data_IF_997680584652
#
_entry.id   IF_997680584652
#
_cell.length_a   1.000
_cell.length_b   1.000
_cell.length_c   1.000
_cell.angle_alpha   90.00
_cell.angle_beta   90.00
_cell.angle_gamma   90.00
#
_symmetry.space_group_name_H-M   'P 1'
#
loop_
_entity.id
_entity.type
_entity.pdbx_description
1 polymer ?
#
# COMPACT_ATOMS: atom_id res chain seq x y z
N UNK A 1 -4.47 13.76 0.65
CA UNK A 1 -4.51 12.40 0.60
C UNK A 1 -5.15 12.14 -1.03
N UNK A 2 -4.65 11.39 -1.91
CA UNK A 2 -5.07 10.52 -2.79
C UNK A 2 -5.90 9.75 -2.52
N UNK A 3 -7.05 9.84 -3.03
CA UNK A 3 -8.06 8.87 -3.28
C UNK A 3 -8.40 8.31 -4.89
N UNK A 4 -8.26 6.75 -5.27
CA UNK A 4 -8.89 6.42 -6.33
C UNK A 4 -10.75 5.82 -6.33
N UNK A 5 -11.09 6.73 -6.92
CA UNK A 5 -12.86 6.48 -6.99
C UNK A 5 -13.05 5.25 -7.72
N UNK A 6 -13.74 4.06 -7.38
CA UNK A 6 -13.64 2.73 -8.21
C UNK A 6 -14.30 2.88 -9.50
N UNK A 7 -14.32 2.20 -10.39
CA UNK A 7 -15.15 2.10 -12.42
C UNK A 7 -15.81 0.81 -12.08
N UNK A 8 -14.78 -0.33 -11.82
CA UNK A 8 -14.58 -1.85 -12.10
C UNK A 8 -13.98 -2.46 -10.55
N UNK A 9 -14.97 -2.56 -9.28
CA UNK A 9 -14.46 -2.33 -8.35
C UNK A 9 -14.96 -4.13 -7.77
N UNK A 10 -14.11 -4.85 -7.61
CA UNK A 10 -14.54 -6.34 -7.61
C UNK A 10 -13.55 -7.57 -6.97
N UNK A 11 -13.78 -8.90 -7.18
CA UNK A 11 -13.36 -9.65 -6.45
C UNK A 11 -11.41 -10.01 -7.63
N UNK A 12 -10.50 -9.64 -6.74
CA UNK A 12 -9.54 -10.00 -7.81
C UNK A 12 -8.42 -11.08 -7.20
N UNK A 13 -8.67 -11.70 -8.72
CA UNK A 13 -8.18 -13.20 -8.48
C UNK A 13 -6.93 -13.78 -8.17
N UNK A 14 -6.10 -13.05 -8.76
CA UNK A 14 -4.67 -12.78 -8.99
C UNK A 14 -4.11 -12.10 -7.68
N UNK A 15 -4.69 -11.41 -6.88
CA UNK A 15 -4.30 -10.88 -5.20
C UNK A 15 -4.88 -12.09 -4.03
N UNK A 16 -6.50 -12.65 -4.47
CA UNK A 16 -6.86 -13.35 -3.55
C UNK A 16 -5.82 -15.03 -3.04
N UNK A 17 -4.75 -15.23 -3.77
CA UNK A 17 -4.10 -15.93 -3.79
C UNK A 17 -3.13 -16.08 -2.17
N UNK A 18 -3.32 -15.08 -2.05
CA UNK A 18 -2.31 -14.74 -0.64
C UNK A 18 -3.09 -13.27 0.36
N UNK A 19 -3.97 -12.98 -0.11
CA UNK A 19 -5.28 -12.50 0.85
C UNK A 19 -6.48 -12.88 1.45
N UNK A 20 -5.90 -13.98 2.31
CA UNK A 20 -6.58 -14.23 3.30
C UNK A 20 -8.23 -13.65 3.42
N UNK A 21 -8.14 -12.40 3.37
CA UNK A 21 -9.06 -11.07 3.81
C UNK A 21 -10.24 -10.88 2.68
N UNK A 22 -9.66 -11.31 1.40
CA UNK A 22 -10.49 -11.13 0.06
C UNK A 22 -11.52 -12.53 -0.11
N UNK A 23 -12.96 -12.13 0.00
CA UNK A 23 -14.07 -13.12 -0.27
C UNK A 23 -14.44 -12.48 -1.34
N UNK A 24 -14.62 -13.71 -2.09
CA UNK A 24 -16.00 -13.72 -3.17
C UNK A 24 -17.18 -13.28 -2.36
N UNK A 25 -18.32 -11.92 -3.04
CA UNK A 25 -19.42 -12.26 -2.86
C UNK A 25 -20.29 -12.54 -4.40
N UNK A 26 -21.20 -13.12 -3.88
CA UNK A 26 -22.43 -13.09 -4.83
C UNK A 26 -23.21 -12.38 -5.27
N UNK A 27 -22.89 -11.41 -4.46
CA UNK A 27 -24.00 -10.11 -4.69
C UNK A 27 -23.63 -9.18 -5.88
N UNK A 28 -24.94 -8.90 -6.53
CA UNK A 28 -25.71 -7.99 -7.31
C UNK A 28 -25.27 -6.43 -7.61
N UNK A 29 -24.47 -5.84 -6.55
CA UNK A 29 -24.88 -4.50 -6.11
C UNK A 29 -23.32 -4.38 -5.81
N UNK A 30 -22.04 -5.07 -5.39
CA UNK A 30 -21.00 -4.74 -5.27
C UNK A 30 -20.01 -3.85 -5.54
N UNK A 31 -20.29 -3.63 -6.79
CA UNK A 31 -19.59 -2.02 -7.33
C UNK A 31 -20.14 -1.01 -7.13
N UNK A 32 -21.60 -1.07 -6.75
CA UNK A 32 -22.31 0.03 -6.24
C UNK A 32 -22.15 0.57 -5.21
N UNK A 33 -22.13 -0.47 -4.32
CA UNK A 33 -21.68 -0.59 -2.91
C UNK A 33 -20.47 0.27 -2.60
N UNK A 34 -19.36 -0.89 -2.95
CA UNK A 34 -17.79 0.26 -3.31
C UNK A 34 -17.96 1.84 -3.80
N UNK A 35 -18.68 2.12 -4.61
CA UNK A 35 -18.74 3.48 -4.77
C UNK A 35 -19.26 4.33 -3.63
N UNK A 36 -20.58 3.56 -3.11
CA UNK A 36 -20.91 4.48 -1.39
C UNK A 36 -20.49 4.91 -0.89
N UNK A 37 -20.05 3.74 0.19
CA UNK A 37 -18.55 3.38 0.63
C UNK A 37 -17.70 4.37 0.61
N UNK A 38 -16.80 4.55 -0.55
CA UNK A 38 -16.05 5.31 -1.08
C UNK A 38 -16.60 6.83 -1.06
N UNK A 39 -17.85 7.22 -1.53
CA UNK A 39 -18.02 8.43 -1.16
C UNK A 39 -18.67 9.10 0.20
N UNK A 40 -19.00 8.52 0.79
CA UNK A 40 -19.23 8.66 2.08
C UNK A 40 -18.10 9.07 2.82
N UNK A 41 -16.84 7.71 2.63
CA UNK A 41 -15.69 7.72 3.27
C UNK A 41 -14.82 9.08 3.14
N UNK A 42 -14.69 9.50 1.52
CA UNK A 42 -14.46 10.90 0.97
C UNK A 42 -15.76 12.20 2.02
N UNK A 43 -16.43 12.22 2.54
CA UNK A 43 -17.25 12.98 2.93
C UNK A 43 -16.71 13.15 4.15
N UNK A 44 -16.64 11.83 5.05
CA UNK A 44 -15.89 11.79 6.32
C UNK A 44 -14.83 12.33 6.42
N UNK A 45 -14.19 12.41 5.77
CA UNK A 45 -12.44 12.98 5.97
C UNK A 45 -12.51 14.41 5.42
N UNK A 46 -12.94 15.15 4.73
CA UNK A 46 -13.59 16.54 4.12
C UNK A 46 -14.03 17.47 5.59
N UNK A 47 -15.13 16.85 5.48
CA UNK A 47 -15.87 16.96 7.07
C UNK A 47 -14.87 17.31 8.38
N UNK A 48 -13.74 16.52 8.58
CA UNK A 48 -12.47 16.39 9.31
C UNK A 48 -11.78 17.24 9.01
N UNK A 49 -11.86 17.98 8.01
CA UNK A 49 -10.67 18.92 7.30
C UNK A 49 -9.46 18.22 6.82
N UNK A 50 -10.09 16.72 5.78
CA UNK A 50 -8.74 16.62 5.49
C UNK A 50 -8.90 16.95 4.17
N UNK A 51 -7.62 17.57 3.53
CA UNK A 51 -7.78 17.74 1.57
C UNK A 51 -7.54 16.21 1.71
N UNK A 52 -8.61 16.22 0.62
CA UNK A 52 -8.90 14.77 -0.03
C UNK A 52 -8.91 15.28 -1.79
N UNK A 53 -7.71 14.86 -2.53
CA UNK A 53 -7.89 14.45 -3.99
C UNK A 53 -8.67 13.09 -4.31
N UNK A 54 -9.29 13.40 -5.15
CA UNK A 54 -10.53 12.52 -5.53
C UNK A 54 -9.93 12.08 -7.05
N UNK A 55 -9.25 11.12 -7.84
CA UNK A 55 -9.27 10.65 -8.86
C UNK A 55 -10.15 9.48 -9.49
N UNK A 56 -11.41 9.84 -10.23
CA UNK A 56 -11.93 8.68 -10.77
C UNK A 56 -11.45 7.78 -11.76
N UNK A 57 -11.51 5.77 -11.48
CA UNK A 57 -10.55 5.22 -11.98
C UNK A 57 -11.19 5.29 -13.66
N UNK A 58 -10.45 4.84 -14.49
CA UNK A 58 -11.28 4.03 -16.01
C UNK A 58 -11.16 2.64 -16.34
N UNK A 59 -12.18 2.47 -16.94
CA UNK A 59 -13.04 1.05 -16.99
C UNK A 59 -12.02 0.18 -17.46
N UNK A 60 -11.23 0.36 -18.29
CA UNK A 60 -9.79 -0.29 -19.06
C UNK A 60 -8.82 0.43 -18.87
N UNK A 61 -7.88 0.14 -18.64
CA UNK A 61 -8.14 -1.65 -18.29
C UNK A 61 -8.06 -1.76 -17.19
N UNK A 62 -8.58 -3.41 -16.58
CA UNK A 62 -9.48 -3.40 -15.38
C UNK A 62 -8.55 -3.50 -14.51
N UNK A 63 -8.85 -2.88 -13.26
CA UNK A 63 -8.30 -2.67 -12.19
C UNK A 63 -9.28 -2.73 -10.65
N UNK A 64 -9.44 -3.87 -10.71
CA UNK A 64 -10.34 -4.34 -9.36
C UNK A 64 -9.79 -3.50 -8.16
N UNK A 65 -8.53 -3.38 -7.93
CA UNK A 65 -8.22 -3.36 -6.55
C UNK A 65 -7.61 -1.36 -6.64
N UNK A 66 -8.21 -0.79 -7.80
CA UNK A 66 -7.85 0.48 -8.20
C UNK A 66 -8.14 1.65 -6.67
N UNK A 67 -9.13 1.46 -6.12
CA UNK A 67 -8.77 1.99 -4.46
C UNK A 67 -7.87 1.92 -3.49
N UNK A 68 -6.67 1.13 -3.90
CA UNK A 68 -5.55 1.30 -3.02
C UNK A 68 -4.56 1.75 -3.72
N UNK A 69 -4.40 3.20 -3.50
CA UNK A 69 -3.23 3.55 -4.43
C UNK A 69 -1.87 3.81 -3.67
N UNK A 70 -1.89 3.38 -2.66
CA UNK A 70 -0.74 3.20 -1.63
C UNK A 70 -0.06 2.35 -1.81
N UNK A 71 -0.21 1.01 -2.60
CA UNK A 71 0.30 0.18 -3.02
C UNK A 71 1.54 0.23 -4.11
N UNK A 72 0.74 1.20 -5.24
CA UNK A 72 1.55 1.48 -6.02
C UNK A 72 2.64 2.86 -6.30
N UNK A 73 1.99 3.98 -5.52
CA UNK A 73 2.74 5.37 -5.09
C UNK A 73 2.83 5.85 -3.83
N UNK A 74 3.61 6.95 -3.30
CA UNK A 74 3.64 7.26 -2.48
C UNK A 74 4.43 8.76 -2.58
N UNK A 75 3.90 9.35 -1.75
CA UNK A 75 4.18 11.02 -1.80
C UNK A 75 5.22 11.24 -0.67
N UNK A 76 6.18 12.38 -0.65
CA UNK A 76 7.18 12.73 0.04
C UNK A 76 6.99 14.05 0.45
N UNK A 77 7.50 14.62 1.68
CA UNK A 77 6.91 15.89 1.77
C UNK A 77 8.09 17.01 1.26
N UNK A 78 9.33 16.29 0.97
CA UNK A 78 10.09 16.98 0.03
C UNK A 78 9.70 17.05 -1.68
N UNK A 79 8.86 16.45 -2.06
CA UNK A 79 8.54 17.06 -3.59
C UNK A 79 8.71 16.13 -4.12
N UNK A 80 9.44 14.13 -3.38
CA UNK A 80 9.72 12.71 -4.29
C UNK A 80 8.25 12.50 -4.29
N UNK A 81 8.09 11.67 -5.22
CA UNK A 81 7.27 10.78 -5.77
C UNK A 81 7.99 9.04 -5.75
N UNK A 82 7.45 8.12 -5.13
CA UNK A 82 8.09 6.80 -5.40
C UNK A 82 6.80 6.26 -6.49
N UNK A 83 7.42 5.37 -7.36
CA UNK A 83 6.28 4.23 -7.98
C UNK A 83 6.91 2.72 -7.66
N UNK A 84 6.11 1.88 -7.06
CA UNK A 84 6.66 0.58 -6.55
C UNK A 84 6.17 -0.41 -7.82
N UNK A 85 6.89 -1.72 -7.40
CA UNK A 85 6.65 -2.64 -7.91
C UNK A 85 5.71 -3.67 -7.74
N UNK A 86 4.48 -3.92 -8.29
CA UNK A 86 3.39 -4.79 -8.08
C UNK A 86 3.64 -6.58 -8.12
N UNK A 87 2.96 -7.02 -7.25
CA UNK A 87 3.03 -8.41 -7.98
C UNK A 87 2.21 -9.07 -8.49
N UNK A 88 1.02 -8.62 -8.36
CA UNK A 88 -0.02 -8.97 -9.21
C UNK A 88 -0.26 -8.10 -10.28
N UNK A 89 -0.32 -9.01 -11.73
CA UNK A 89 0.19 -8.32 -12.92
C UNK A 89 -1.01 -6.83 -13.42
N UNK A 90 -2.04 -7.35 -12.76
CA UNK A 90 -3.68 -6.60 -13.23
C UNK A 90 -3.24 -5.53 -12.94
N UNK A 91 -2.33 -5.40 -11.33
CA UNK A 91 -2.62 -3.93 -10.47
C UNK A 91 -1.11 -3.16 -10.83
N UNK A 92 -0.24 -3.91 -11.96
CA UNK A 92 0.53 -2.85 -12.38
C UNK A 92 0.28 -1.87 -13.64
N UNK A 93 -0.98 -2.26 -14.25
CA UNK A 93 -2.11 -1.63 -15.07
C UNK A 93 -3.11 -0.35 -13.81
N UNK A 94 -3.01 -0.23 -12.48
CA UNK A 94 -3.28 1.05 -11.84
C UNK A 94 -2.19 2.22 -12.15
N UNK A 95 -1.23 2.48 -11.94
CA UNK A 95 -0.01 3.25 -12.79
C UNK A 95 -0.40 4.02 -14.03
N UNK A 96 -1.67 4.83 -13.69
CA UNK A 96 -2.69 5.33 -14.71
C UNK A 96 -2.07 6.87 -15.11
N UNK A 97 -1.85 7.35 -16.30
CA UNK A 97 -1.25 8.60 -16.72
C UNK A 97 -1.89 9.83 -15.78
N UNK A 98 -3.66 9.39 -16.22
CA UNK A 98 -4.18 10.56 -15.71
C UNK A 98 -4.63 10.91 -14.25
N UNK A 99 -3.81 9.55 -13.48
CA UNK A 99 -3.75 9.68 -12.02
C UNK A 99 -2.58 10.77 -11.56
N UNK A 100 -1.55 10.18 -12.46
CA UNK A 100 -0.19 10.69 -12.47
C UNK A 100 0.17 12.50 -12.50
N UNK A 101 -0.65 12.68 -13.79
CA UNK A 101 -1.22 14.19 -14.40
C UNK A 101 -1.97 14.97 -13.27
N UNK A 102 -3.25 14.18 -12.53
CA UNK A 102 -3.89 14.83 -11.57
C UNK A 102 -2.81 15.27 -10.28
N UNK A 103 -1.87 14.62 -10.00
CA UNK A 103 -1.10 14.54 -8.84
C UNK A 103 -0.03 15.75 -9.44
N UNK A 104 0.21 15.87 -10.41
CA UNK A 104 1.27 16.67 -10.91
C UNK A 104 0.53 18.46 -10.91
N UNK A 105 -0.79 18.38 -11.36
CA UNK A 105 -1.60 19.38 -11.18
C UNK A 105 -2.06 19.71 -9.96
N UNK A 106 -1.91 19.03 -8.69
CA UNK A 106 -1.96 19.96 -7.21
C UNK A 106 -0.81 19.79 -6.56
N UNK A 107 0.28 18.73 -6.63
CA UNK A 107 1.46 18.74 -6.13
C UNK A 107 2.48 19.29 -6.89
N UNK A 108 3.59 19.82 -5.87
CA UNK A 108 4.73 20.10 -6.61
C UNK A 108 5.95 19.10 -6.51
N UNK A 109 5.72 17.89 -7.65
CA UNK A 109 6.78 17.16 -8.18
C UNK A 109 7.92 17.35 -8.21
N UNK A 110 8.93 17.30 -7.50
CA UNK A 110 10.61 18.02 -7.63
C UNK A 110 11.08 16.59 -8.35
N UNK A 111 10.83 15.27 -7.68
CA UNK A 111 11.61 14.11 -8.61
C UNK A 111 10.35 13.07 -8.15
N UNK A 112 11.04 12.10 -9.14
CA UNK A 112 10.02 10.69 -9.24
C UNK A 112 11.32 9.74 -9.14
N UNK A 113 10.57 8.62 -8.31
CA UNK A 113 11.52 7.49 -8.37
C UNK A 113 10.99 6.33 -8.60
N UNK A 114 11.31 5.84 -9.48
CA UNK A 114 10.49 4.60 -10.26
C UNK A 114 11.07 3.21 -10.22
N UNK A 115 10.97 2.41 -9.04
CA UNK A 115 11.12 1.21 -8.64
C UNK A 115 10.53 -0.02 -9.68
N UNK A 116 9.38 0.09 -10.26
CA UNK A 116 8.96 -0.74 -10.99
C UNK A 116 9.24 -1.84 -12.25
N UNK A 117 10.58 -1.32 -12.30
CA UNK A 117 11.43 -2.26 -12.92
C UNK A 117 11.70 -3.59 -12.40
N UNK A 118 11.78 -3.39 -11.12
CA UNK A 118 12.17 -5.13 -10.26
C UNK A 118 10.89 -5.87 -10.60
N UNK A 119 9.60 -5.42 -11.18
CA UNK A 119 8.51 -6.29 -11.36
C UNK A 119 9.51 -7.38 -12.64
N UNK A 120 10.38 -7.21 -13.66
CA UNK A 120 11.57 -7.93 -14.39
C UNK A 120 12.06 -9.01 -13.50
N UNK A 121 12.28 -9.06 -12.65
CA UNK A 121 13.06 -9.81 -11.48
C UNK A 121 12.06 -10.87 -10.70
N UNK A 122 10.62 -10.53 -11.06
CA UNK A 122 9.62 -11.17 -10.26
C UNK A 122 9.78 -10.81 -8.50
N UNK A 123 10.55 -9.89 -7.99
CA UNK A 123 10.65 -9.22 -6.72
C UNK A 123 9.90 -7.65 -6.42
N UNK A 124 9.29 -7.67 -5.30
CA UNK A 124 8.28 -6.69 -5.14
C UNK A 124 8.34 -5.83 -3.85
N UNK A 125 7.55 -4.90 -3.49
CA UNK A 125 7.48 -3.93 -2.39
C UNK A 125 6.55 -3.17 -2.71
N UNK A 126 4.71 -3.48 -2.49
CA UNK A 126 3.65 -2.76 -2.30
C UNK A 126 3.69 -1.47 -1.80
N UNK A 127 4.44 -0.47 -1.69
CA UNK A 127 4.41 0.49 -1.22
C UNK A 127 4.00 1.14 0.29
N UNK A 128 2.91 1.52 0.88
CA UNK A 128 2.69 1.79 2.50
C UNK A 128 1.87 1.01 2.12
N UNK A 129 1.74 -0.28 1.71
CA UNK A 129 0.91 -1.23 2.15
C UNK A 129 2.15 -2.75 2.61
N UNK A 130 3.29 -2.93 1.74
CA UNK A 130 4.56 -3.29 2.08
C UNK A 130 5.20 -2.89 3.56
N UNK A 131 5.26 -1.84 3.89
CA UNK A 131 5.75 -0.68 4.30
C UNK A 131 4.99 0.28 5.60
N UNK A 132 5.25 0.30 6.54
CA UNK A 132 4.54 1.16 7.62
C UNK A 132 5.60 1.98 8.09
N UNK A 133 5.85 3.57 7.79
CA UNK A 133 6.93 4.10 7.64
C UNK A 133 6.73 5.26 9.08
N UNK A 134 7.52 4.86 10.03
CA UNK A 134 8.02 6.18 10.55
C UNK A 134 8.57 7.28 10.20
N UNK A 135 7.76 8.06 9.56
CA UNK A 135 8.43 9.40 8.98
C UNK A 135 9.47 10.54 9.51
N UNK A 136 8.78 10.41 10.96
CA UNK A 136 10.02 11.45 11.93
C UNK A 136 11.60 10.95 11.98
N UNK A 137 10.80 9.59 12.73
CA UNK A 137 12.46 8.47 12.90
C UNK A 137 13.09 8.22 11.53
N UNK A 138 12.42 8.02 10.69
CA UNK A 138 13.05 7.43 9.17
C UNK A 138 12.88 6.16 9.46
N UNK A 139 12.65 5.10 9.86
CA UNK A 139 12.40 3.68 10.32
C UNK A 139 11.11 3.27 9.13
N UNK A 140 11.58 2.41 8.48
CA UNK A 140 10.45 1.68 7.60
C UNK A 140 10.24 0.26 7.85
N UNK A 141 9.57 -0.08 8.62
CA UNK A 141 9.00 -1.39 9.42
C UNK A 141 8.06 -2.33 8.31
N UNK A 142 8.77 -3.40 7.49
CA UNK A 142 8.57 -4.35 6.54
C UNK A 142 8.56 -5.71 7.22
N UNK A 143 6.98 -6.32 6.77
CA UNK A 143 7.03 -7.79 6.96
C UNK A 143 6.96 -8.32 6.17
N UNK A 144 8.06 -9.55 5.93
CA UNK A 144 8.80 -10.05 4.23
C UNK A 144 7.70 -11.14 4.36
N UNK A 145 7.48 -10.78 3.08
CA UNK A 145 6.23 -11.79 2.14
C UNK A 145 6.09 -11.95 0.40
N UNK A 146 5.16 -12.58 -0.21
CA UNK A 146 5.78 -12.69 -1.76
C UNK A 146 5.59 -11.23 -2.33
N UNK A 147 4.65 -10.03 -1.73
CA UNK A 147 4.61 -8.86 -1.69
C UNK A 147 5.81 -7.48 -1.52
N UNK A 148 6.71 -7.89 -0.45
CA UNK A 148 7.72 -7.43 0.45
C UNK A 148 9.12 -7.85 0.49
N UNK A 149 9.69 -7.75 -0.43
CA UNK A 149 11.08 -8.10 -0.90
C UNK A 149 11.95 -7.54 -0.38
N UNK A 150 13.22 -8.16 0.58
CA UNK A 150 14.26 -7.29 0.93
C UNK A 150 15.05 -6.34 0.11
N UNK A 151 15.43 -6.65 -1.56
CA UNK A 151 16.09 -6.11 -1.90
C UNK A 151 15.44 -4.77 -2.46
N UNK A 152 14.47 -4.53 -2.75
CA UNK A 152 13.73 -3.67 -2.98
C UNK A 152 13.54 -2.34 -2.23
N UNK A 153 13.19 -3.34 -0.94
CA UNK A 153 13.21 -2.97 0.39
C UNK A 153 14.80 -1.79 0.71
N UNK A 154 15.03 -2.55 0.90
CA UNK A 154 16.60 -1.56 0.90
C UNK A 154 17.24 -0.76 -0.05
N UNK A 155 17.09 -0.93 -0.93
CA UNK A 155 16.83 0.21 -2.39
C UNK A 155 16.17 1.04 -2.24
N UNK A 156 14.54 1.06 -1.52
CA UNK A 156 14.27 2.15 -0.98
C UNK A 156 14.04 2.80 0.04
N UNK A 157 14.83 2.08 1.21
CA UNK A 157 15.95 2.71 2.00
C UNK A 157 17.04 3.91 2.28
N UNK A 158 17.73 3.19 1.36
CA UNK A 158 18.44 3.64 0.29
C UNK A 158 18.90 5.07 0.40
N UNK A 159 17.28 5.26 -0.95
CA UNK A 159 17.15 6.14 -1.74
C UNK A 159 16.30 7.11 -0.95
N UNK A 160 15.88 6.90 0.23
CA UNK A 160 14.53 7.57 1.22
C UNK A 160 15.27 7.72 2.80
N UNK A 161 16.24 7.23 2.71
CA UNK A 161 17.06 7.52 4.00
C UNK A 161 16.53 7.15 5.04
N UNK A 162 15.57 5.96 5.06
CA UNK A 162 15.11 5.07 6.18
C UNK A 162 16.01 3.64 6.68
N UNK A 163 16.09 3.80 8.10
CA UNK A 163 16.11 2.68 8.68
C UNK A 163 15.58 1.11 8.58
N UNK A 164 15.61 0.43 7.65
CA UNK A 164 14.77 -1.15 7.53
C UNK A 164 14.55 -1.35 8.88
N UNK A 165 13.77 -1.98 9.45
CA UNK A 165 13.17 -2.87 10.61
C UNK A 165 12.60 -3.75 9.80
N UNK A 166 13.47 -5.13 9.28
CA UNK A 166 12.72 -6.22 8.77
C UNK A 166 11.99 -7.43 9.72
N UNK A 167 11.09 -8.09 9.58
CA UNK A 167 10.45 -8.99 10.27
C UNK A 167 9.36 -9.90 9.66
N UNK A 168 9.32 -11.33 10.34
CA UNK A 168 8.15 -12.09 9.49
C UNK A 168 6.76 -12.51 10.20
N UNK A 169 6.10 -12.42 9.84
CA UNK A 169 4.81 -12.48 10.88
C UNK A 169 3.71 -13.55 10.05
N UNK A 170 3.00 -13.94 10.97
CA UNK A 170 2.23 -15.03 10.25
C UNK A 170 0.73 -15.01 11.13
N UNK A 171 -0.32 -15.52 10.11
CA UNK A 171 -2.09 -15.26 10.89
C UNK A 171 -1.76 -16.90 11.44
N UNK A 172 -2.79 -17.00 12.12
CA UNK A 172 -3.20 -18.15 13.38
C UNK A 172 -3.25 -19.04 12.55
N UNK A 173 -3.30 -19.29 11.26
CA UNK A 173 -3.49 -20.60 10.53
C UNK A 173 -1.97 -20.63 9.98
N UNK A 174 -0.44 -19.78 10.25
CA UNK A 174 0.53 -19.77 9.92
C UNK A 174 0.87 -19.60 8.31
N UNK A 175 -0.15 -18.73 7.75
CA UNK A 175 0.28 -18.48 6.47
C UNK A 175 0.78 -16.49 6.77
N UNK A 176 1.53 -16.37 5.72
CA UNK A 176 2.35 -15.08 5.86
C UNK A 176 1.74 -14.19 5.75
N UNK A 177 1.97 -13.00 6.75
CA UNK A 177 1.29 -11.79 6.12
C UNK A 177 1.75 -11.07 5.29
N UNK A 178 0.59 -10.70 4.19
CA UNK A 178 0.67 -10.33 2.91
C UNK A 178 1.37 -8.85 3.02
N UNK A 179 1.01 -7.93 3.85
CA UNK A 179 1.45 -6.59 3.89
C UNK A 179 1.50 -6.30 5.23
N UNK A 180 2.59 -5.41 5.46
CA UNK A 180 2.26 -4.68 6.78
C UNK A 180 1.21 -3.95 7.60
N UNK A 181 0.97 -3.00 6.92
CA UNK A 181 0.01 -2.38 6.77
C UNK A 181 -1.66 -3.39 7.57
N UNK A 182 -1.45 -4.46 7.25
CA UNK A 182 -2.52 -4.95 7.90
C UNK A 182 -2.28 -5.49 9.28
N UNK A 183 -1.66 -5.69 9.96
CA UNK A 183 -0.62 -5.84 11.37
C UNK A 183 -0.33 -4.81 12.00
N UNK A 184 0.12 -3.90 11.62
CA UNK A 184 0.78 -2.48 12.40
C UNK A 184 -0.24 -1.13 12.17
N UNK A 185 0.41 0.17 12.85
CA UNK A 185 0.21 1.49 12.49
C UNK A 185 0.48 2.30 13.20
N UNK A 186 1.30 3.20 12.61
CA UNK A 186 2.24 4.53 13.76
C UNK A 186 1.36 5.59 13.40
N UNK A 187 1.49 5.65 15.12
CA UNK A 187 0.38 7.26 15.33
C UNK A 187 1.96 8.23 15.86
N UNK A 188 1.31 9.68 15.85
CA UNK A 188 1.85 10.74 16.30
C UNK A 188 2.81 10.11 18.09
N UNK A 189 1.85 9.52 18.47
CA UNK A 189 2.51 9.12 20.03
C UNK A 189 2.14 7.62 20.17
N UNK A 190 2.07 6.29 19.50
CA UNK A 190 1.94 5.18 19.99
C UNK A 190 1.99 4.66 18.72
N UNK A 191 2.27 3.17 18.75
CA UNK A 191 1.94 2.19 17.71
C UNK A 191 0.89 0.99 18.30
N UNK A 192 0.33 0.57 17.12
CA UNK A 192 -0.72 -0.12 16.98
C UNK A 192 -0.03 -1.33 16.33
N UNK A 193 0.34 -2.55 17.38
CA UNK A 193 0.74 -3.89 16.04
C UNK A 193 0.34 -5.12 17.39
N UNK A 194 0.19 -6.13 16.23
CA UNK A 194 -0.25 -7.43 16.50
C UNK A 194 1.09 -8.57 16.85
N UNK A 195 2.12 -8.65 18.12
CA UNK A 195 3.01 -8.52 18.06
C UNK A 195 3.08 -10.71 17.99
N UNK A 196 2.28 -10.51 18.94
CA UNK A 196 1.76 -12.64 19.09
C UNK A 196 1.73 -13.40 16.83
N UNK A 197 1.60 -12.30 15.90
CA UNK A 197 2.30 -12.30 14.44
C UNK A 197 3.27 -13.02 14.37
N UNK A 198 4.71 -12.38 15.08
CA UNK A 198 5.59 -12.22 15.12
C UNK A 198 6.50 -13.54 15.73
N UNK A 199 6.37 -14.45 14.91
CA UNK A 199 7.02 -16.10 16.02
C UNK A 199 8.31 -15.79 16.35
N UNK A 200 9.98 -15.09 15.48
CA UNK A 200 10.53 -14.98 16.14
C UNK A 200 11.03 -14.35 16.93
N UNK A 201 11.81 -14.77 18.19
CA UNK A 201 11.86 -13.83 19.65
C UNK A 201 12.78 -12.57 19.53
N UNK A 202 13.84 -12.55 18.50
CA UNK A 202 14.92 -11.69 17.90
C UNK A 202 14.17 -10.54 17.69
N UNK A 203 13.10 -10.63 16.33
CA UNK A 203 12.47 -9.77 15.35
C UNK A 203 11.17 -9.62 16.18
N UNK A 204 10.64 -9.92 16.99
CA UNK A 204 9.99 -9.51 17.78
C UNK A 204 10.47 -8.57 18.85
N UNK A 205 11.47 -8.56 19.20
CA UNK A 205 11.87 -7.52 20.24
C UNK A 205 12.63 -6.52 19.57
N UNK A 206 13.10 -6.89 18.81
CA UNK A 206 13.69 -5.82 17.30
C UNK A 206 12.43 -4.80 17.26
N UNK A 207 11.55 -5.08 17.03
CA UNK A 207 10.02 -4.63 16.36
C UNK A 207 9.41 -3.77 17.79
N UNK A 208 9.64 -4.15 18.88
CA UNK A 208 9.01 -3.62 19.93
C UNK A 208 9.68 -2.51 20.71
N UNK A 209 11.36 -2.91 20.43
CA UNK A 209 11.98 -2.01 21.12
C UNK A 209 12.76 -0.61 20.45
N UNK A 210 12.10 -0.55 18.83
CA UNK A 210 12.34 0.43 17.69
C UNK A 210 11.44 1.30 17.68
#
# INVERSE_FOLDING_TARGET
ILMIRPVSFGYNAETAVNNAFQVQSNEANVQQKARQEFDDFVTVLQNNGIDVTVVEDTALPHTPDSIFPNNWVSFHHDGTILLYPMYAVNRRAERKDHVLEKINEKFAVKKKIDLSNYEEKDIFLEGTGSMVLDRDNRIAYACISPRTDEEVLAEFCRQMHYTPVVFAATDGNGQSIYHTNVLMCVADKYVVICLESIADPEQHKLVADT
#
